data_IF_610424653110
#
_entry.id   IF_610424653110
#
_cell.length_a   1.000
_cell.length_b   1.000
_cell.length_c   1.000
_cell.angle_alpha   90.00
_cell.angle_beta   90.00
_cell.angle_gamma   90.00
#
_symmetry.space_group_name_H-M   'P 1'
#
loop_
_entity.id
_entity.type
_entity.pdbx_description
1 polymer ?
#
# COMPACT_ATOMS: atom_id res chain seq x y z
N UNK A 1 -52.57 35.64 26.24
CA UNK A 1 -51.44 35.33 24.73
C UNK A 1 -51.73 34.11 24.32
N UNK A 2 -52.07 34.18 23.16
CA UNK A 2 -52.25 32.91 21.86
C UNK A 2 -51.25 31.74 21.82
N UNK A 3 -52.20 30.86 22.19
CA UNK A 3 -51.17 29.66 21.69
C UNK A 3 -51.22 29.29 20.21
N UNK A 4 -50.23 28.29 19.30
CA UNK A 4 -50.67 27.57 18.21
C UNK A 4 -49.94 26.69 18.54
N UNK A 5 -50.94 25.07 18.59
CA UNK A 5 -50.60 23.78 17.91
C UNK A 5 -50.12 23.92 16.76
N UNK A 6 -49.27 23.67 16.67
CA UNK A 6 -48.47 22.74 15.04
C UNK A 6 -47.05 22.33 15.49
N UNK A 7 -46.76 21.87 16.23
CA UNK A 7 -45.50 20.65 16.19
C UNK A 7 -45.66 19.56 16.10
N UNK A 8 -46.13 18.59 15.28
CA UNK A 8 -46.27 17.62 14.64
C UNK A 8 -46.72 18.08 13.06
N UNK A 9 -45.59 18.65 12.37
CA UNK A 9 -46.04 18.30 10.70
C UNK A 9 -44.80 18.33 10.01
N UNK A 10 -43.39 18.52 10.67
CA UNK A 10 -42.31 18.80 9.52
C UNK A 10 -41.03 17.88 10.07
N UNK A 11 -41.30 16.48 10.04
CA UNK A 11 -39.67 16.26 9.74
C UNK A 11 -40.05 14.64 9.52
N UNK A 12 -40.68 14.32 8.61
CA UNK A 12 -40.85 13.34 7.81
C UNK A 12 -40.83 13.70 6.18
N UNK A 13 -39.02 14.01 6.21
CA UNK A 13 -38.58 14.20 5.03
C UNK A 13 -37.28 14.26 4.75
N UNK A 14 -36.87 13.10 5.58
CA UNK A 14 -35.55 12.19 5.55
C UNK A 14 -35.90 11.02 4.95
N UNK A 15 -36.59 11.17 4.09
CA UNK A 15 -36.34 9.46 2.95
C UNK A 15 -35.40 9.77 2.09
N UNK A 16 -34.61 8.71 1.83
CA UNK A 16 -34.09 8.15 0.69
C UNK A 16 -32.56 9.53 -0.33
N UNK A 17 -31.70 9.15 0.60
CA UNK A 17 -30.15 9.34 0.17
C UNK A 17 -29.17 8.74 1.01
N UNK A 18 -28.68 7.66 0.97
CA UNK A 18 -27.64 7.07 0.47
C UNK A 18 -28.40 5.53 0.30
N UNK A 19 -28.09 4.80 -1.05
CA UNK A 19 -26.98 3.88 -0.66
C UNK A 19 -26.42 3.85 -2.06
N UNK A 20 -25.30 4.67 -2.12
CA UNK A 20 -24.10 4.88 -2.63
C UNK A 20 -23.48 4.30 -2.11
N UNK A 21 -23.45 2.99 -2.53
CA UNK A 21 -22.21 1.77 -2.74
C UNK A 21 -20.87 2.65 -3.21
N UNK A 22 -19.90 3.68 -2.94
CA UNK A 22 -19.05 3.49 -3.59
C UNK A 22 -18.08 2.68 -2.96
N UNK A 23 -17.95 1.52 -4.23
CA UNK A 23 -16.86 0.75 -4.52
C UNK A 23 -16.05 1.35 -4.02
N UNK A 24 -15.10 0.82 -2.56
CA UNK A 24 -13.96 0.94 -2.50
C UNK A 24 -13.04 0.65 -3.79
N UNK A 25 -13.10 1.13 -4.68
CA UNK A 25 -11.81 0.79 -6.18
C UNK A 25 -10.99 0.75 -4.94
N UNK A 26 -10.62 -0.86 -4.98
CA UNK A 26 -9.38 -1.10 -4.25
C UNK A 26 -8.38 -0.69 -5.51
N UNK A 27 -7.63 0.56 -5.40
CA UNK A 27 -7.08 0.54 -6.03
C UNK A 27 -5.67 -0.40 -6.10
N UNK A 28 -5.38 -1.51 -7.02
CA UNK A 28 -4.11 -2.56 -7.69
C UNK A 28 -3.16 -1.29 -7.79
N UNK A 29 -1.81 -1.71 -6.88
CA UNK A 29 -0.59 -1.45 -6.93
C UNK A 29 -0.40 -1.56 -8.23
N UNK A 30 0.06 -0.65 -8.92
CA UNK A 30 0.79 -1.20 -10.28
C UNK A 30 2.18 -1.23 -9.94
N UNK A 31 2.84 -1.79 -10.98
CA UNK A 31 4.47 -2.25 -10.92
C UNK A 31 5.04 -0.90 -10.60
N UNK A 32 4.92 0.05 -10.75
CA UNK A 32 5.38 1.18 -10.50
C UNK A 32 5.68 1.85 -9.08
N UNK A 33 4.12 1.49 -8.45
CA UNK A 33 4.02 1.39 -6.94
C UNK A 33 4.93 0.86 -6.41
N UNK A 34 4.97 -0.03 -6.25
CA UNK A 34 5.95 -2.01 -6.13
C UNK A 34 7.09 -1.70 -6.25
N UNK A 35 8.16 -0.73 -7.96
CA UNK A 35 8.99 -0.83 -7.63
C UNK A 35 9.73 0.51 -6.73
N UNK A 36 8.90 1.72 -6.09
CA UNK A 36 8.79 2.98 -5.10
C UNK A 36 9.42 2.00 -3.56
N UNK A 37 8.64 0.65 -3.39
CA UNK A 37 9.03 -0.47 -2.30
C UNK A 37 10.61 -0.72 -2.65
N UNK A 38 10.75 -1.23 -3.43
CA UNK A 38 12.49 -1.53 -3.94
C UNK A 38 13.16 0.02 -4.06
N UNK A 39 12.94 0.91 -4.51
CA UNK A 39 13.88 2.11 -4.51
C UNK A 39 13.90 2.95 -2.98
N UNK A 40 12.78 2.92 -1.91
CA UNK A 40 12.97 3.23 -0.73
C UNK A 40 13.79 2.52 -0.14
N UNK A 41 13.78 0.73 0.19
CA UNK A 41 14.74 -0.20 0.78
C UNK A 41 15.96 0.15 0.54
N UNK A 42 16.00 0.35 -1.56
CA UNK A 42 17.45 0.23 -1.54
C UNK A 42 18.17 1.81 -1.23
N UNK A 43 17.16 2.94 -1.64
CA UNK A 43 18.44 4.14 -0.46
C UNK A 43 18.46 3.81 0.80
N UNK A 44 17.36 3.02 1.79
CA UNK A 44 17.93 3.10 3.10
C UNK A 44 18.98 2.20 2.94
N UNK A 45 18.69 0.83 2.24
CA UNK A 45 20.31 -0.19 2.35
C UNK A 45 21.32 0.72 2.46
N UNK A 46 21.94 1.46 1.49
CA UNK A 46 22.62 2.08 1.07
C UNK A 46 23.64 2.95 1.90
N UNK A 47 22.84 3.25 3.21
CA UNK A 47 23.17 3.39 4.55
C UNK A 47 23.56 2.37 5.64
N UNK A 48 23.24 1.50 5.21
CA UNK A 48 23.13 0.03 6.46
C UNK A 48 24.11 -1.15 5.84
N UNK A 49 24.63 -2.02 7.15
CA UNK A 49 25.32 -3.11 6.11
C UNK A 49 24.16 -4.05 6.05
N UNK A 50 24.65 -5.91 5.56
CA UNK A 50 23.32 -6.81 5.63
C UNK A 50 22.94 -7.20 6.85
N UNK A 51 23.35 -7.00 7.70
CA UNK A 51 23.03 -7.48 8.77
C UNK A 51 21.45 -6.43 9.03
N UNK A 52 22.00 -4.88 8.84
CA UNK A 52 20.84 -4.08 8.67
C UNK A 52 19.43 -4.42 7.56
N UNK A 53 19.32 -4.85 7.11
CA UNK A 53 18.58 -4.99 5.77
C UNK A 53 17.60 -6.43 6.84
N UNK A 54 18.80 -7.45 7.01
CA UNK A 54 18.05 -8.57 7.73
C UNK A 54 16.90 -7.96 8.88
N UNK A 55 17.14 -7.13 9.81
CA UNK A 55 16.84 -6.73 10.61
C UNK A 55 15.58 -6.05 10.22
N UNK A 56 15.71 -4.88 8.94
CA UNK A 56 14.37 -4.34 8.72
C UNK A 56 13.61 -5.30 8.52
N UNK A 57 13.81 -6.30 7.83
CA UNK A 57 12.57 -7.52 6.98
C UNK A 57 12.06 -7.75 7.89
N UNK A 58 13.01 -8.29 8.84
CA UNK A 58 12.14 -9.18 10.39
C UNK A 58 11.13 -7.94 10.90
N UNK A 59 11.25 -6.82 11.02
CA UNK A 59 10.45 -5.77 11.67
C UNK A 59 9.45 -5.32 10.42
N UNK A 60 9.81 -5.58 9.68
CA UNK A 60 8.13 -4.93 8.28
C UNK A 60 7.84 -6.05 8.25
N UNK A 61 7.81 -7.36 8.78
CA UNK A 61 7.56 -9.00 8.37
C UNK A 61 5.93 -8.65 9.16
N UNK A 62 5.86 -8.29 10.25
CA UNK A 62 4.58 -7.91 10.99
C UNK A 62 3.54 -6.69 11.04
N UNK A 63 4.69 -6.24 10.05
CA UNK A 63 3.79 -4.89 10.02
C UNK A 63 3.20 -4.77 8.60
N UNK A 64 3.46 -5.71 7.62
CA UNK A 64 3.06 -5.60 6.82
C UNK A 64 2.09 -6.44 6.37
N UNK A 65 2.36 -7.62 7.34
CA UNK A 65 1.18 -9.15 7.50
C UNK A 65 -0.52 -8.18 7.68
N UNK A 66 -0.58 -7.23 8.61
CA UNK A 66 -1.18 -6.85 9.39
C UNK A 66 -2.05 -5.37 8.36
N UNK A 67 -1.58 -5.22 7.61
CA UNK A 67 -2.35 -4.07 6.80
C UNK A 67 -3.07 -4.33 5.39
N UNK A 68 -3.92 -4.08 5.85
CA UNK A 68 -5.61 -4.49 4.56
C UNK A 68 -5.57 -3.70 3.44
N UNK A 69 -4.12 -3.11 3.09
CA UNK A 69 -4.38 -2.06 2.40
C UNK A 69 -4.19 -2.19 0.79
N UNK A 70 -3.21 -3.31 0.65
CA UNK A 70 -2.74 -3.71 -0.76
C UNK A 70 -3.30 -4.73 -1.22
N UNK A 71 -4.33 -4.04 -1.41
CA UNK A 71 -5.48 -5.39 -2.70
C UNK A 71 -4.92 -5.89 -3.90
N UNK A 72 -4.13 -6.62 -3.66
CA UNK A 72 -3.75 -7.48 -4.73
C UNK A 72 -1.67 -7.87 -4.84
N UNK A 73 -1.52 -7.45 -4.03
CA UNK A 73 -0.13 -8.32 -3.70
C UNK A 73 0.13 -8.34 -2.36
N UNK A 74 0.63 -9.47 -2.38
CA UNK A 74 1.37 -9.50 -1.06
C UNK A 74 2.14 -9.03 0.29
N UNK A 75 1.98 -9.14 1.66
CA UNK A 75 2.74 -8.46 2.11
C UNK A 75 4.31 -9.39 2.03
N UNK A 76 4.14 -10.59 1.56
CA UNK A 76 4.86 -11.29 2.14
C UNK A 76 5.80 -10.90 0.54
N UNK A 77 5.42 -10.57 -0.64
CA UNK A 77 6.18 -10.14 -1.82
C UNK A 77 6.55 -8.74 -1.40
N UNK A 78 5.84 -7.54 -1.07
CA UNK A 78 6.68 -6.08 -0.69
C UNK A 78 7.72 -6.49 0.48
N UNK A 79 7.24 -7.58 1.18
CA UNK A 79 8.75 -7.52 2.10
C UNK A 79 9.72 -8.36 1.32
N UNK A 80 9.89 -9.18 0.41
CA UNK A 80 10.92 -9.96 -0.24
C UNK A 80 11.55 -8.65 -1.04
N UNK A 81 10.83 -7.64 -1.77
CA UNK A 81 11.41 -6.39 -2.19
C UNK A 81 11.57 -5.50 -2.11
N UNK A 82 11.55 -5.43 -0.61
CA UNK A 82 12.34 -4.29 0.28
C UNK A 82 13.93 -4.86 0.66
N UNK A 83 13.73 -6.52 0.92
CA UNK A 83 14.87 -6.94 1.02
C UNK A 83 15.73 -7.08 0.37
N UNK A 84 15.20 -7.49 -0.94
CA UNK A 84 16.27 -6.94 -2.53
C UNK A 84 16.54 -5.59 -2.49
N UNK A 85 15.99 -4.79 -1.86
CA UNK A 85 16.47 -3.56 -2.70
C UNK A 85 17.61 -2.79 -1.15
N UNK A 86 17.28 -3.14 -0.38
CA UNK A 86 17.84 -2.94 0.88
C UNK A 86 19.43 -3.92 0.55
N UNK A 87 19.42 -5.26 0.14
CA UNK A 87 20.49 -5.75 -0.03
C UNK A 87 21.31 -5.07 -1.11
N UNK A 88 20.71 -4.60 -2.22
CA UNK A 88 21.64 -4.33 -3.35
C UNK A 88 22.16 -3.06 -3.15
N UNK A 89 21.51 -2.14 -2.06
CA UNK A 89 21.97 -0.79 -1.96
C UNK A 89 23.08 -1.25 -1.08
N UNK A 90 23.09 -2.22 0.17
CA UNK A 90 24.28 -2.52 1.31
C UNK A 90 25.53 -3.13 0.68
N UNK A 91 24.84 -4.12 -0.79
CA UNK A 91 26.17 -4.17 -1.57
C UNK A 91 26.54 -3.08 -2.47
N UNK A 92 26.50 -1.99 -2.36
CA UNK A 92 26.68 -0.82 -3.31
C UNK A 92 26.51 -1.18 -4.40
N UNK A 93 25.89 -2.00 -5.20
CA UNK A 93 25.21 -2.44 -6.58
C UNK A 93 24.43 -1.52 -7.28
N UNK A 94 24.42 -0.92 -8.47
CA UNK A 94 23.62 -0.14 -8.94
C UNK A 94 22.12 -0.75 -9.09
N UNK A 95 21.08 0.22 -8.77
CA UNK A 95 19.61 0.18 -8.39
C UNK A 95 19.25 -0.87 -10.17
N UNK A 96 18.70 -1.86 -9.58
CA UNK A 96 17.79 -2.41 -10.86
C UNK A 96 17.03 -1.50 -11.21
N UNK A 97 17.03 -1.41 -13.03
CA UNK A 97 16.49 -0.17 -13.70
C UNK A 97 14.93 -1.14 -13.31
N UNK A 98 13.69 0.17 -13.95
CA UNK A 98 12.34 -0.48 -14.24
C UNK A 98 12.13 -1.85 -14.83
N UNK A 99 12.43 -2.02 -15.83
CA UNK A 99 12.65 -2.95 -16.91
C UNK A 99 12.92 -4.29 -16.34
N UNK A 100 14.55 -4.56 -15.33
CA UNK A 100 14.69 -5.66 -14.84
C UNK A 100 13.77 -6.02 -13.42
N UNK A 101 13.09 -4.96 -13.19
CA UNK A 101 12.33 -5.17 -12.03
C UNK A 101 10.80 -6.09 -12.33
N UNK A 102 10.76 -5.30 -13.44
CA UNK A 102 9.35 -5.84 -14.42
C UNK A 102 9.39 -7.30 -13.99
N UNK A 103 10.23 -7.83 -14.95
CA UNK A 103 10.72 -9.29 -15.42
C UNK A 103 10.58 -9.72 -14.20
N UNK A 104 11.29 -9.36 -12.95
CA UNK A 104 11.57 -10.05 -11.70
C UNK A 104 10.47 -10.42 -10.61
N UNK A 105 9.86 -9.22 -10.59
CA UNK A 105 8.77 -9.29 -9.48
C UNK A 105 7.25 -8.76 -9.86
N UNK A 106 7.32 -8.30 -11.29
CA UNK A 106 5.84 -7.98 -11.86
C UNK A 106 5.23 -8.78 -12.77
N UNK A 107 6.26 -9.65 -13.71
CA UNK A 107 5.92 -10.81 -14.75
C UNK A 107 5.41 -10.40 -16.00
N UNK A 108 4.56 -10.77 -16.44
CA UNK A 108 3.51 -10.54 -17.72
C UNK A 108 2.58 -10.09 -17.39
N UNK A 109 2.01 -9.87 -15.85
CA UNK A 109 0.86 -9.73 -15.47
C UNK A 109 -0.08 -8.72 -15.02
N UNK A 110 1.09 -7.69 -14.84
CA UNK A 110 0.47 -6.55 -13.99
C UNK A 110 0.72 -5.69 -15.07
N UNK A 111 0.07 -5.54 -16.30
CA UNK A 111 -0.11 -3.77 -17.23
C UNK A 111 -0.13 -2.76 -16.29
#
# INVERSE_FOLDING_TARGET
>A
MRTPRALYAILVALLTVLPCATQTAAQEATCSDIYEIYMTCYNGGKQMDQSGCDYLVQALGPRLIGEDGISGFSAALSTAICKRGCEDGAKRKPPMTMNQFRREFCGKMLK
#
